data_IF_333815534484
#
_entry.id   IF_333815534484
#
_cell.length_a   1.000
_cell.length_b   1.000
_cell.length_c   1.000
_cell.angle_alpha   90.00
_cell.angle_beta   90.00
_cell.angle_gamma   90.00
#
_symmetry.space_group_name_H-M   'P 1'
#
loop_
_entity.id
_entity.type
_entity.pdbx_description
1 polymer ?
#
# COMPACT_ATOMS: atom_id res chain seq x y z
N UNK A 1 74.96 -35.62 -7.27
CA UNK A 1 74.28 -35.51 -7.74
C UNK A 1 72.89 -35.59 -7.14
N UNK A 2 72.41 -34.15 -6.49
CA UNK A 2 70.98 -33.93 -6.14
C UNK A 2 70.17 -33.65 -6.93
N UNK A 3 68.68 -33.76 -6.99
CA UNK A 3 68.07 -34.00 -7.65
C UNK A 3 67.02 -33.61 -6.57
N UNK A 4 66.99 -31.55 -7.02
CA UNK A 4 65.71 -30.77 -6.38
C UNK A 4 64.21 -31.32 -6.78
N UNK A 5 63.48 -32.17 -5.84
CA UNK A 5 62.52 -32.28 -5.68
C UNK A 5 61.48 -30.86 -5.85
N UNK A 6 61.09 -29.79 -6.64
CA UNK A 6 60.30 -29.15 -6.38
C UNK A 6 58.53 -29.51 -5.92
N UNK A 7 58.41 -29.50 -4.72
CA UNK A 7 56.49 -29.74 -4.96
C UNK A 7 56.23 -28.30 -4.69
N UNK A 8 54.79 -28.43 -5.65
CA UNK A 8 53.83 -27.29 -6.09
C UNK A 8 52.32 -27.70 -5.36
N UNK A 9 52.86 -26.69 -4.08
CA UNK A 9 51.56 -26.68 -3.48
C UNK A 9 50.64 -25.91 -4.18
N UNK A 10 49.86 -26.41 -4.58
CA UNK A 10 48.33 -25.75 -5.06
C UNK A 10 47.10 -25.60 -4.27
N UNK A 11 46.84 -24.42 -3.27
CA UNK A 11 46.02 -23.72 -2.22
C UNK A 11 45.28 -23.26 -3.09
N UNK A 12 43.68 -24.57 -3.50
CA UNK A 12 42.33 -23.83 -3.90
C UNK A 12 42.12 -23.36 -2.98
N UNK A 13 41.79 -22.07 -2.96
CA UNK A 13 40.81 -21.08 -2.33
C UNK A 13 39.47 -21.20 -3.00
N UNK A 14 38.49 -22.21 -2.07
CA UNK A 14 37.32 -22.18 -2.35
C UNK A 14 36.74 -20.90 -1.70
N UNK A 15 36.81 -19.65 -2.35
CA UNK A 15 35.55 -18.64 -2.26
C UNK A 15 34.10 -19.47 -2.28
N UNK A 16 33.72 -19.39 -0.88
CA UNK A 16 31.85 -20.14 -0.75
C UNK A 16 31.64 -18.28 -0.87
N UNK A 17 30.97 -18.80 -2.00
CA UNK A 17 30.17 -17.24 -2.27
C UNK A 17 28.93 -17.53 -1.48
N UNK A 18 28.42 -17.11 -0.61
CA UNK A 18 27.40 -17.18 0.06
C UNK A 18 26.44 -16.10 -0.93
N UNK A 19 25.71 -17.23 -1.66
CA UNK A 19 24.47 -16.28 -2.28
C UNK A 19 23.62 -15.85 -1.16
N UNK A 20 23.60 -14.50 -1.00
CA UNK A 20 22.49 -13.65 -0.50
C UNK A 20 20.71 -14.70 -0.88
N UNK A 21 20.49 -16.04 -1.08
CA UNK A 21 19.20 -15.88 -1.54
C UNK A 21 18.19 -14.98 -0.80
N UNK A 22 17.81 -14.35 -1.66
CA UNK A 22 16.76 -13.17 -1.41
C UNK A 22 15.37 -14.14 -0.98
N UNK A 23 15.18 -14.42 0.44
CA UNK A 23 14.10 -15.10 0.75
C UNK A 23 13.07 -14.72 -0.38
N UNK A 24 12.35 -14.76 -1.40
CA UNK A 24 10.75 -14.46 -2.02
C UNK A 24 10.57 -14.83 -0.75
N UNK A 25 9.71 -13.44 -0.23
CA UNK A 25 8.71 -13.95 0.56
C UNK A 25 7.39 -14.27 0.23
N UNK A 26 6.44 -15.71 0.18
CA UNK A 26 5.69 -15.76 0.16
C UNK A 26 4.21 -15.16 -0.63
N UNK A 27 4.00 -14.88 -2.05
CA UNK A 27 3.55 -13.80 -2.52
C UNK A 27 2.05 -13.56 -2.33
N UNK A 28 1.28 -15.07 -1.16
CA UNK A 28 0.40 -15.15 -0.83
C UNK A 28 0.15 -14.53 0.72
N UNK A 29 1.77 -14.72 1.63
CA UNK A 29 1.75 -13.46 2.94
C UNK A 29 1.58 -11.80 2.68
N UNK A 30 2.50 -12.12 1.58
CA UNK A 30 2.93 -10.61 1.34
C UNK A 30 1.62 -9.89 0.64
N UNK A 31 0.58 -10.53 -0.20
CA UNK A 31 -0.62 -10.23 -0.47
C UNK A 31 -1.82 -10.05 0.92
N UNK A 32 -1.31 -10.78 1.67
CA UNK A 32 -2.61 -10.80 2.70
C UNK A 32 -2.14 -9.52 3.45
N UNK A 33 -1.23 -9.24 4.19
CA UNK A 33 -0.42 -7.64 3.96
C UNK A 33 -0.40 -6.76 3.79
N UNK A 34 -0.78 -6.77 2.55
CA UNK A 34 -0.89 -5.49 1.35
C UNK A 34 -2.72 -5.26 1.84
N UNK A 35 -3.56 -6.51 1.71
CA UNK A 35 -4.93 -6.47 2.09
C UNK A 35 -5.19 -5.77 3.39
N UNK A 36 -4.43 -6.36 3.92
CA UNK A 36 -4.80 -5.92 5.51
C UNK A 36 -4.38 -4.17 6.25
N UNK A 37 -3.33 -3.42 4.88
CA UNK A 37 -3.08 -2.05 4.92
C UNK A 37 -4.41 -1.33 4.67
N UNK A 38 -5.56 -2.33 3.35
CA UNK A 38 -6.65 -1.62 3.11
C UNK A 38 -7.54 -1.83 3.75
N UNK A 39 -7.84 -2.62 4.75
CA UNK A 39 -8.95 -3.05 5.58
C UNK A 39 -8.64 -2.16 7.06
N UNK A 40 -7.27 -1.71 7.13
CA UNK A 40 -6.95 -0.95 8.35
C UNK A 40 -7.47 0.38 8.18
N UNK A 41 -7.32 0.93 6.68
CA UNK A 41 -7.94 2.12 6.23
C UNK A 41 -9.13 2.47 6.26
N UNK A 42 -9.84 1.44 5.69
CA UNK A 42 -11.48 1.69 5.76
C UNK A 42 -12.40 1.45 7.26
N UNK A 43 -11.36 0.57 7.87
CA UNK A 43 -11.30 0.36 9.11
C UNK A 43 -11.55 1.41 10.27
N UNK A 44 -10.56 2.88 9.49
CA UNK A 44 -10.22 4.01 10.57
C UNK A 44 -11.57 4.53 10.10
N UNK A 45 -11.62 4.70 8.72
CA UNK A 45 -12.72 5.74 8.04
C UNK A 45 -14.13 5.35 9.02
N UNK A 46 -14.47 3.72 9.00
CA UNK A 46 -15.64 3.23 9.79
C UNK A 46 -15.66 4.07 11.30
N UNK A 47 -14.65 3.97 11.78
CA UNK A 47 -14.18 4.02 13.22
C UNK A 47 -14.41 6.25 13.14
N UNK A 48 -14.13 6.60 12.47
CA UNK A 48 -14.46 7.96 12.71
C UNK A 48 -13.42 8.84 13.28
N UNK A 49 -11.88 7.91 13.02
CA UNK A 49 -9.98 7.92 13.51
C UNK A 49 -9.52 8.18 12.45
N UNK A 50 -9.45 9.60 12.41
CA UNK A 50 -8.17 9.99 11.24
C UNK A 50 -6.86 9.09 11.55
N UNK A 51 -6.17 9.26 12.45
CA UNK A 51 -5.07 8.34 12.92
C UNK A 51 -5.07 6.44 12.55
N UNK A 52 -6.38 6.58 13.01
CA UNK A 52 -6.68 4.57 12.42
C UNK A 52 -6.47 4.81 10.81
N UNK A 53 -6.97 5.75 10.44
CA UNK A 53 -7.49 5.75 8.74
C UNK A 53 -6.22 5.91 8.27
N UNK A 54 -5.16 6.84 8.62
CA UNK A 54 -3.44 7.16 8.28
C UNK A 54 -2.33 5.77 8.58
N UNK A 55 -2.72 4.72 9.49
CA UNK A 55 -2.02 4.34 10.43
C UNK A 55 -1.56 3.35 9.16
N UNK A 56 -1.77 2.65 7.95
CA UNK A 56 -0.98 2.43 7.18
C UNK A 56 -0.40 2.82 6.31
N UNK A 57 -0.27 3.89 5.95
CA UNK A 57 0.71 5.14 5.21
C UNK A 57 2.25 4.88 5.66
N UNK A 58 3.29 5.34 4.71
CA UNK A 58 4.56 5.54 5.18
C UNK A 58 4.47 7.00 5.70
N UNK A 59 5.28 7.58 6.66
CA UNK A 59 5.45 8.72 7.51
C UNK A 59 5.73 9.93 6.67
N UNK A 60 6.19 9.37 5.00
CA UNK A 60 6.71 10.75 4.20
C UNK A 60 5.50 10.33 3.07
N UNK A 61 4.39 9.69 3.49
CA UNK A 61 3.64 9.21 1.74
C UNK A 61 3.06 10.48 1.52
N UNK A 62 2.95 9.78 -0.33
CA UNK A 62 1.94 10.90 -0.59
C UNK A 62 0.41 10.43 -1.16
N UNK A 63 -0.55 11.79 -0.53
CA UNK A 63 -1.78 10.93 -0.57
C UNK A 63 -2.66 12.41 -1.67
N UNK A 64 -2.63 12.01 -2.76
CA UNK A 64 -3.50 12.45 -3.69
C UNK A 64 -5.31 12.79 -3.61
N UNK A 65 -5.93 13.04 -3.06
CA UNK A 65 -7.05 13.62 -2.97
C UNK A 65 -8.08 13.76 -4.40
N UNK A 66 -9.53 13.46 -4.25
CA UNK A 66 -10.48 13.41 -5.53
C UNK A 66 -10.29 14.80 -6.33
N UNK A 67 -10.23 16.23 -5.99
CA UNK A 67 -10.07 17.20 -6.14
C UNK A 67 -8.67 17.65 -6.50
N UNK A 68 -7.53 16.55 -6.73
CA UNK A 68 -6.15 16.63 -6.90
C UNK A 68 -5.32 17.48 -6.03
N UNK A 69 -5.78 17.57 -4.94
CA UNK A 69 -4.94 18.33 -4.07
C UNK A 69 -4.11 17.44 -3.14
N UNK A 70 -2.87 17.53 -2.83
CA UNK A 70 -1.71 16.66 -2.35
C UNK A 70 -1.30 17.00 -0.91
N UNK A 71 -1.71 15.60 0.31
CA UNK A 71 -1.45 15.52 1.55
C UNK A 71 -0.08 14.89 1.97
N UNK A 72 0.62 15.61 2.42
CA UNK A 72 2.13 14.76 2.57
C UNK A 72 2.60 14.06 3.76
N UNK A 73 2.76 13.11 3.93
CA UNK A 73 2.80 11.75 5.12
C UNK A 73 1.41 11.64 5.88
N UNK A 74 1.96 10.99 6.81
CA UNK A 74 0.96 10.12 7.65
C UNK A 74 0.10 11.18 8.59
N UNK A 75 1.32 12.29 8.76
CA UNK A 75 0.35 13.13 10.16
C UNK A 75 -0.40 13.61 9.38
N UNK A 76 -0.31 14.43 7.93
CA UNK A 76 -1.01 15.26 7.66
C UNK A 76 -2.54 14.29 7.03
N UNK A 77 -2.56 13.46 6.64
CA UNK A 77 -2.73 12.42 5.94
C UNK A 77 -4.11 12.28 7.29
N UNK A 78 -4.07 11.79 8.46
CA UNK A 78 -4.10 11.66 9.54
C UNK A 78 -5.34 12.93 10.10
N UNK A 79 -4.53 14.08 10.15
CA UNK A 79 -4.97 15.75 10.60
C UNK A 79 -6.45 15.72 9.80
N UNK A 80 -6.43 15.48 8.23
CA UNK A 80 -7.16 15.97 7.30
C UNK A 80 -7.97 15.08 7.31
N UNK A 81 -8.09 14.05 7.61
CA UNK A 81 -9.00 12.89 7.79
C UNK A 81 -10.32 12.94 8.61
N UNK A 82 -9.41 13.33 9.59
CA UNK A 82 -10.00 13.63 11.21
C UNK A 82 -11.06 14.95 10.95
N UNK A 83 -10.70 15.95 10.49
CA UNK A 83 -11.02 17.72 10.35
C UNK A 83 -12.94 16.84 9.68
N UNK A 84 -12.59 15.91 8.35
CA UNK A 84 -13.54 15.51 7.80
C UNK A 84 -14.59 14.42 8.02
N UNK A 85 -14.03 13.95 9.39
CA UNK A 85 -14.63 12.76 9.57
C UNK A 85 -15.81 14.01 10.87
N UNK A 86 -15.26 14.84 11.92
CA UNK A 86 -16.24 15.56 12.56
C UNK A 86 -17.14 16.76 11.47
N UNK A 87 -17.15 16.50 10.58
CA UNK A 87 -17.85 17.80 9.83
C UNK A 87 -18.63 16.58 8.36
N UNK A 88 -18.00 16.35 7.39
CA UNK A 88 -19.09 16.36 6.14
C UNK A 88 -19.43 14.76 5.91
N UNK A 89 -17.96 13.87 6.83
CA UNK A 89 -17.96 12.28 6.53
C UNK A 89 -18.39 11.61 7.92
N UNK A 90 -19.39 12.54 9.01
CA UNK A 90 -19.52 11.95 10.29
C UNK A 90 -20.44 10.98 10.24
N UNK A 91 -21.37 10.50 9.44
CA UNK A 91 -22.45 9.56 9.60
C UNK A 91 -22.14 8.99 7.76
N UNK A 92 -21.06 8.44 7.49
CA UNK A 92 -20.67 7.95 6.27
C UNK A 92 -19.96 6.46 6.65
N UNK A 93 -20.21 5.64 5.86
CA UNK A 93 -19.29 4.30 5.37
C UNK A 93 -18.24 4.40 4.32
N UNK A 94 -17.47 3.38 4.52
CA UNK A 94 -16.69 3.31 3.08
C UNK A 94 -16.41 2.02 2.79
N UNK A 95 -16.60 1.39 1.46
CA UNK A 95 -15.96 0.31 1.16
C UNK A 95 -14.81 0.12 -0.06
N UNK A 96 -13.96 -0.88 0.17
CA UNK A 96 -13.10 -0.83 -0.67
C UNK A 96 -12.94 -2.22 -1.22
N UNK A 97 -13.29 -2.49 -2.52
CA UNK A 97 -13.09 -3.35 -3.10
C UNK A 97 -11.39 -3.89 -3.85
N UNK A 98 -10.60 -4.36 -3.87
CA UNK A 98 -9.29 -4.85 -4.31
C UNK A 98 -9.83 -5.76 -5.62
N UNK A 99 -9.75 -5.02 -6.65
CA UNK A 99 -9.94 -5.21 -8.27
C UNK A 99 -8.88 -6.58 -8.57
N UNK A 100 -7.29 -6.31 -8.38
CA UNK A 100 -5.69 -6.26 -8.20
C UNK A 100 -4.80 -5.48 -7.42
N UNK A 101 -4.02 -7.03 -6.93
CA UNK A 101 -2.71 -6.57 -6.55
C UNK A 101 -1.20 -6.73 -7.99
N UNK A 102 -0.86 -5.99 -7.83
CA UNK A 102 0.24 -6.20 -8.83
C UNK A 102 2.04 -6.11 -8.08
N UNK A 103 2.53 -7.13 -7.94
CA UNK A 103 4.03 -6.86 -7.55
C UNK A 103 4.74 -6.47 -8.66
N UNK A 104 5.01 -5.33 -8.69
CA UNK A 104 6.27 -4.73 -9.72
C UNK A 104 7.68 -5.39 -9.27
N UNK A 105 7.89 -5.76 -7.89
CA UNK A 105 9.38 -5.98 -7.34
C UNK A 105 8.95 -6.88 -6.42
N UNK A 106 9.60 -7.86 -5.73
CA UNK A 106 9.55 -8.68 -4.63
C UNK A 106 9.12 -7.30 -3.39
N UNK A 107 9.79 -5.99 -2.77
CA UNK A 107 9.04 -5.15 -2.07
C UNK A 107 8.57 -4.11 -2.60
N UNK A 108 7.79 -3.90 -4.01
CA UNK A 108 6.72 -2.76 -4.53
C UNK A 108 5.66 -3.36 -4.94
N UNK A 109 4.30 -2.78 -4.90
CA UNK A 109 3.65 -3.38 -5.26
C UNK A 109 2.27 -2.26 -5.42
N UNK A 110 1.62 -2.57 -6.87
CA UNK A 110 0.84 -1.54 -6.82
C UNK A 110 -0.78 -2.48 -6.74
N UNK A 111 -2.02 -1.41 -5.88
CA UNK A 111 -3.07 -1.61 -6.04
C UNK A 111 -4.40 -0.97 -6.55
N UNK A 112 -4.84 -1.67 -7.82
CA UNK A 112 -6.20 -0.77 -8.67
C UNK A 112 -7.40 -1.26 -7.25
N UNK A 113 -8.37 -0.51 -7.41
CA UNK A 113 -9.47 -0.64 -6.62
C UNK A 113 -10.67 0.15 -7.15
N UNK A 114 -12.02 -0.54 -6.44
CA UNK A 114 -13.33 0.34 -6.75
C UNK A 114 -12.99 0.92 -4.69
N UNK A 115 -13.74 1.72 -4.90
CA UNK A 115 -14.48 2.30 -3.76
C UNK A 115 -15.69 3.01 -3.55
N UNK A 116 -16.51 2.74 -2.97
CA UNK A 116 -17.54 3.62 -2.24
C UNK A 116 -17.71 4.15 -0.75
N UNK A 117 -18.39 5.31 -1.17
CA UNK A 117 -18.66 6.10 0.35
C UNK A 117 -20.16 6.28 0.25
N UNK A 118 -20.68 5.85 1.11
CA UNK A 118 -22.51 5.89 1.63
C UNK A 118 -22.91 6.67 3.09
N UNK A 119 -23.44 7.15 2.75
CA UNK A 119 -24.47 7.79 4.28
C UNK A 119 -24.66 5.78 5.56
N UNK A 120 -24.29 6.34 6.27
CA UNK A 120 -24.24 5.15 7.97
C UNK A 120 -25.94 4.38 7.18
N UNK A 121 -27.23 4.46 7.08
CA UNK A 121 -27.90 3.73 6.74
C UNK A 121 -28.27 3.35 5.45
N UNK A 122 -27.40 3.33 4.30
CA UNK A 122 -27.68 3.64 3.13
C UNK A 122 -26.90 2.33 2.73
N UNK A 123 -27.58 1.34 1.56
CA UNK A 123 -27.19 0.65 0.82
C UNK A 123 -25.59 0.57 -0.44
N UNK A 124 -24.48 0.01 -0.23
CA UNK A 124 -23.16 0.56 -1.21
C UNK A 124 -24.31 0.14 -2.81
N UNK A 125 -23.47 1.09 -3.47
CA UNK A 125 -24.65 1.07 -4.87
C UNK A 125 -23.46 -0.06 -5.61
N UNK A 126 -24.09 -0.72 -6.66
CA UNK A 126 -22.91 -1.54 -7.07
C UNK A 126 -22.17 -0.68 -8.34
N UNK A 127 -22.41 0.22 -8.34
CA UNK A 127 -21.58 1.14 -9.37
C UNK A 127 -20.52 1.72 -8.33
N UNK A 128 -18.97 1.76 -8.82
CA UNK A 128 -18.08 2.29 -7.62
C UNK A 128 -18.28 3.70 -8.28
N UNK A 129 -18.36 4.44 -6.93
CA UNK A 129 -18.14 5.70 -7.38
C UNK A 129 -16.45 6.46 -7.16
N UNK A 130 -15.52 5.97 -7.25
CA UNK A 130 -13.93 6.11 -7.56
C UNK A 130 -13.47 4.86 -7.49
N UNK A 131 -12.22 5.18 -8.01
CA UNK A 131 -11.23 4.12 -8.38
C UNK A 131 -9.89 4.47 -7.87
N UNK A 132 -9.46 4.24 -6.43
CA UNK A 132 -8.27 4.55 -6.12
C UNK A 132 -7.40 3.78 -6.48
N UNK A 133 -5.99 4.50 -6.42
CA UNK A 133 -5.07 3.13 -6.85
C UNK A 133 -3.85 3.44 -5.44
N UNK A 134 -3.33 2.61 -5.39
CA UNK A 134 -1.96 2.38 -4.66
C UNK A 134 -0.98 2.48 -4.95
N UNK A 135 0.44 2.65 -4.11
CA UNK A 135 1.77 2.02 -4.38
C UNK A 135 1.89 1.75 -2.81
N UNK A 136 2.49 0.64 -2.57
CA UNK A 136 3.19 -0.25 -1.37
C UNK A 136 4.17 -0.69 -1.18
N UNK A 137 5.47 0.25 -0.34
CA UNK A 137 6.59 -0.89 -0.69
C UNK A 137 6.86 -1.12 0.83
N UNK A 138 7.67 -2.37 1.02
CA UNK A 138 8.19 -3.16 1.70
C UNK A 138 9.49 -2.99 2.23
N UNK A 139 9.07 -2.17 3.58
CA UNK A 139 10.79 -2.43 4.17
C UNK A 139 10.67 -2.24 5.60
N UNK A 140 12.16 -2.66 6.20
CA UNK A 140 11.97 -3.86 7.51
C UNK A 140 10.61 -4.84 7.44
N UNK A 141 10.55 -5.86 6.08
CA UNK A 141 9.58 -6.71 6.08
C UNK A 141 8.13 -6.55 6.63
N UNK A 142 7.62 -4.69 6.79
CA UNK A 142 6.43 -4.71 6.77
C UNK A 142 5.94 -3.76 5.39
N UNK A 143 4.66 -4.25 4.85
CA UNK A 143 4.18 -3.40 3.78
C UNK A 143 3.30 -2.40 4.71
N UNK A 144 3.58 -0.98 4.27
CA UNK A 144 3.30 0.44 4.00
C UNK A 144 2.92 1.07 2.58
N UNK A 145 1.32 1.55 2.61
CA UNK A 145 1.59 2.62 1.51
C UNK A 145 2.20 3.95 1.38
N UNK A 146 2.64 3.90 0.39
CA UNK A 146 3.81 5.24 0.04
C UNK A 146 3.11 6.07 -1.30
N UNK A 147 1.92 5.42 -1.74
CA UNK A 147 1.68 6.65 -2.47
C UNK A 147 0.51 6.04 -2.50
N UNK A 148 -0.87 6.72 -2.41
CA UNK A 148 -2.32 7.03 -2.85
C UNK A 148 -2.88 7.92 -3.80
N UNK A 149 -3.51 7.66 -4.98
CA UNK A 149 -4.49 8.44 -5.57
C UNK A 149 -5.45 8.34 -5.51
N UNK A 150 -6.87 9.26 -5.75
CA UNK A 150 -7.96 9.20 -6.05
C UNK A 150 -8.77 9.57 -7.46
N UNK A 151 -9.17 8.60 -7.87
CA UNK A 151 -9.79 9.26 -9.10
C UNK A 151 -11.34 9.21 -8.91
N UNK A 152 -12.43 10.14 -9.13
CA UNK A 152 -13.87 9.59 -9.85
C UNK A 152 -14.15 9.16 -10.64
N UNK A 153 -15.29 8.54 -10.30
CA UNK A 153 -15.73 7.97 -11.84
C UNK A 153 -16.81 8.79 -12.29
N UNK A 154 -16.06 8.88 -13.70
CA UNK A 154 -16.35 10.42 -14.21
C UNK A 154 -18.10 10.13 -14.79
N UNK A 155 -18.88 8.77 -15.12
CA UNK A 155 -19.77 8.65 -15.69
C UNK A 155 -21.01 9.45 -14.40
N UNK A 156 -20.70 8.74 -12.70
CA UNK A 156 -21.44 9.19 -11.98
C UNK A 156 -21.78 11.05 -11.79
N UNK A 157 -20.27 11.58 -11.83
CA UNK A 157 -19.94 12.75 -11.78
C UNK A 157 -20.60 13.88 -12.68
N UNK A 158 -20.97 13.43 -14.14
CA UNK A 158 -21.76 13.69 -15.72
C UNK A 158 -23.09 13.59 -15.24
N UNK A 159 -23.45 12.26 -14.34
CA UNK A 159 -25.10 12.63 -14.05
C UNK A 159 -25.75 13.12 -12.59
N UNK A 160 -24.22 13.93 -12.26
CA UNK A 160 -24.76 14.73 -10.91
C UNK A 160 -24.87 16.21 -11.05
N UNK A 161 -25.18 16.64 -12.29
CA UNK A 161 -25.29 17.99 -13.35
C UNK A 161 -26.92 18.63 -13.17
#
# INVERSE_FOLDING_TARGET
MLRNFMVLIFVLFIVSINGYGQKTGDKSEDAAAIRANVEQMVKGWNMKSGAEFAKPFAEDADYIIINGMLLKGREAIGQQHQRIFDTVYKDTKLKIEIRQIRFLRSDVAIIHTKANIVKKDEVFPAVAGAFPSFVLSKEGGKWQIVAFQNTANAEIEANRK
#
